data_IF_705707190825
#
_entry.id   IF_705707190825
#
_cell.length_a   1.000
_cell.length_b   1.000
_cell.length_c   1.000
_cell.angle_alpha   90.00
_cell.angle_beta   90.00
_cell.angle_gamma   90.00
#
_symmetry.space_group_name_H-M   'P 1'
#
loop_
_entity.id
_entity.type
_entity.pdbx_description
1 polymer ?
#
# COMPACT_ATOMS: atom_id res chain seq x y z
N UNK A 1 0.61 1.21 19.86
CA UNK A 1 0.32 0.94 21.20
C UNK A 1 0.05 2.21 22.35
N UNK A 2 -0.73 2.83 23.17
CA UNK A 2 -1.15 3.62 24.17
C UNK A 2 -0.85 3.36 25.60
N UNK A 3 -0.37 2.12 25.82
CA UNK A 3 -0.09 1.78 27.30
C UNK A 3 1.58 1.89 27.18
N UNK A 4 2.08 2.08 27.99
CA UNK A 4 3.75 1.21 28.61
C UNK A 4 3.64 0.40 29.42
N UNK A 5 4.57 -0.07 29.34
CA UNK A 5 5.33 -1.28 30.32
C UNK A 5 5.41 -0.35 31.87
N UNK A 6 4.49 -0.90 32.71
CA UNK A 6 4.22 -0.73 33.51
C UNK A 6 2.57 0.54 34.25
N UNK A 7 2.36 0.64 33.63
CA UNK A 7 0.99 1.29 33.29
C UNK A 7 0.10 0.16 34.15
N UNK A 8 -0.72 0.75 35.12
CA UNK A 8 -1.88 0.36 35.91
C UNK A 8 -3.35 0.84 34.82
N UNK A 9 -3.63 -0.84 34.61
CA UNK A 9 -5.22 -0.43 33.79
C UNK A 9 -6.22 -1.30 34.38
N UNK A 10 -7.31 -0.78 33.67
CA UNK A 10 -8.80 -1.38 34.01
C UNK A 10 -9.36 -2.10 32.80
N UNK A 11 -9.79 -3.17 33.25
CA UNK A 11 -11.13 -3.58 32.29
C UNK A 11 -11.96 -2.20 31.87
N UNK A 12 -11.74 -2.87 30.50
CA UNK A 12 -12.27 -1.16 29.75
C UNK A 12 -11.43 -0.62 29.20
N UNK A 13 -9.60 -0.59 29.56
CA UNK A 13 -8.97 0.28 28.90
C UNK A 13 -8.79 -0.34 27.40
N UNK A 14 -8.34 1.45 26.81
CA UNK A 14 -7.96 0.98 25.02
C UNK A 14 -6.41 0.96 25.34
N UNK A 15 -6.18 0.11 25.20
CA UNK A 15 -4.86 0.03 24.86
C UNK A 15 -3.92 -0.10 24.11
N UNK A 16 -4.68 0.09 23.01
CA UNK A 16 -3.82 0.53 21.60
C UNK A 16 -4.90 1.12 20.53
N UNK A 17 -4.48 1.90 19.71
CA UNK A 17 -5.52 2.67 18.71
C UNK A 17 -5.46 1.46 17.69
N UNK A 18 -6.76 0.87 16.64
CA UNK A 18 -6.91 0.66 15.36
C UNK A 18 -6.82 1.54 14.46
N UNK A 19 -6.95 1.14 13.20
CA UNK A 19 -7.02 1.67 12.13
C UNK A 19 -7.79 2.96 12.18
N UNK A 20 -7.80 4.15 11.88
CA UNK A 20 -8.70 5.69 11.79
C UNK A 20 -8.94 5.86 13.54
N UNK A 21 -8.35 5.54 14.15
CA UNK A 21 -8.03 6.21 15.61
C UNK A 21 -7.52 6.96 16.08
N UNK A 22 -7.79 7.68 17.19
CA UNK A 22 -6.41 8.40 17.78
C UNK A 22 -6.71 8.64 19.33
N UNK A 23 -6.59 7.97 20.88
CA UNK A 23 -6.44 7.79 21.95
C UNK A 23 -8.27 7.07 22.33
N UNK A 24 -8.11 5.87 21.21
CA UNK A 24 -9.44 5.44 21.55
C UNK A 24 -10.89 5.91 20.90
N UNK A 25 -10.63 7.60 20.23
CA UNK A 25 -11.56 7.89 19.40
C UNK A 25 -11.35 7.81 17.82
N UNK A 26 -12.42 7.48 17.14
CA UNK A 26 -12.58 7.72 15.86
C UNK A 26 -11.72 9.29 15.03
N UNK A 27 -11.30 8.80 14.25
CA UNK A 27 -9.95 9.95 13.44
C UNK A 27 -9.81 9.50 12.28
N UNK A 28 -10.78 9.71 11.32
CA UNK A 28 -10.73 9.25 10.06
C UNK A 28 -10.47 10.59 8.96
N UNK A 29 -9.79 11.62 9.36
CA UNK A 29 -9.03 12.25 9.25
C UNK A 29 -8.17 13.60 9.30
N UNK A 30 -7.61 14.90 9.20
CA UNK A 30 -6.81 15.87 9.95
C UNK A 30 -7.61 17.35 10.27
N UNK A 31 -7.09 18.36 11.09
CA UNK A 31 -7.45 19.47 11.04
C UNK A 31 -6.40 20.14 10.61
N UNK A 32 -7.39 20.62 9.53
CA UNK A 32 -6.11 21.69 8.94
C UNK A 32 -6.70 22.81 8.75
N UNK A 33 -5.66 24.60 9.04
CA UNK A 33 -5.90 25.53 8.51
C UNK A 33 -6.71 25.50 7.18
N UNK A 34 -7.81 26.41 6.91
CA UNK A 34 -8.49 26.92 5.88
C UNK A 34 -8.72 28.08 5.57
N UNK A 35 -8.53 28.67 4.70
CA UNK A 35 -8.78 30.13 4.34
C UNK A 35 -10.21 29.98 3.11
N UNK A 36 -11.19 31.15 3.53
CA UNK A 36 -12.07 30.90 2.11
C UNK A 36 -11.90 32.83 1.48
N UNK A 37 -10.92 32.35 0.36
CA UNK A 37 -10.83 32.92 -0.46
C UNK A 37 -10.93 32.79 -1.71
N UNK A 38 -11.05 33.28 -2.92
CA UNK A 38 -10.79 33.19 -4.29
C UNK A 38 -8.89 33.30 -4.36
N UNK A 39 -8.45 32.17 -4.63
CA UNK A 39 -7.08 32.07 -5.51
C UNK A 39 -6.71 32.16 -6.79
N UNK A 40 -6.77 33.16 -7.66
CA UNK A 40 -5.91 33.09 -8.82
C UNK A 40 -6.93 32.62 -9.84
N UNK A 41 -7.70 32.12 -9.88
CA UNK A 41 -8.69 30.64 -10.19
C UNK A 41 -8.89 29.36 -10.16
N UNK A 42 -7.17 29.27 -9.39
CA UNK A 42 -7.15 27.49 -8.92
C UNK A 42 -8.31 27.00 -7.93
N UNK A 43 -9.03 27.97 -7.41
CA UNK A 43 -10.14 27.12 -6.73
C UNK A 43 -11.45 27.52 -7.26
N UNK A 44 -11.43 27.33 -8.87
CA UNK A 44 -12.72 27.48 -9.41
C UNK A 44 -13.85 26.67 -9.33
N UNK A 45 -15.27 27.14 -9.00
CA UNK A 45 -15.86 26.03 -9.05
C UNK A 45 -16.02 25.37 -7.68
N UNK A 46 -15.58 23.57 -7.49
CA UNK A 46 -15.60 22.77 -6.50
C UNK A 46 -13.63 22.34 -6.74
N UNK A 47 -12.52 23.29 -7.23
CA UNK A 47 -11.50 23.01 -7.18
C UNK A 47 -10.94 23.46 -5.63
N UNK A 48 -10.40 22.65 -5.23
CA UNK A 48 -9.39 23.00 -3.72
C UNK A 48 -7.91 23.15 -4.12
N UNK A 49 -7.34 24.00 -4.05
CA UNK A 49 -6.16 24.16 -3.43
C UNK A 49 -5.71 23.58 -1.97
N UNK A 50 -4.32 22.95 -2.36
CA UNK A 50 -3.90 22.75 -1.12
C UNK A 50 -1.99 23.37 -0.71
N UNK A 51 -1.80 23.12 0.24
CA UNK A 51 -0.29 23.70 0.60
C UNK A 51 0.64 22.66 0.74
N UNK A 52 2.16 22.63 -0.21
CA UNK A 52 2.59 21.47 -0.24
C UNK A 52 3.29 21.09 0.89
N UNK A 53 2.85 22.10 1.80
CA UNK A 53 3.35 21.29 3.17
C UNK A 53 2.21 20.20 3.73
N UNK A 54 1.11 20.01 2.97
CA UNK A 54 0.70 19.25 3.17
C UNK A 54 0.77 17.64 2.56
N UNK A 55 1.96 17.30 1.47
CA UNK A 55 2.72 16.64 1.29
C UNK A 55 3.90 16.60 1.66
N UNK A 56 4.60 17.10 1.81
CA UNK A 56 5.76 17.38 2.87
C UNK A 56 5.84 16.69 4.06
N UNK A 57 4.88 16.97 4.90
CA UNK A 57 4.31 16.27 6.05
C UNK A 57 3.47 15.33 6.10
N UNK A 58 2.87 14.26 5.09
CA UNK A 58 2.50 13.19 5.51
C UNK A 58 1.33 13.55 5.67
N UNK A 59 0.43 14.47 5.41
CA UNK A 59 -0.88 14.91 6.52
C UNK A 59 -1.91 13.95 5.90
N UNK A 60 -2.07 14.13 4.77
CA UNK A 60 -3.39 13.03 4.13
C UNK A 60 -2.12 11.40 3.13
N UNK A 61 -1.31 10.72 3.74
CA UNK A 61 -0.57 9.87 3.04
C UNK A 61 -1.66 8.73 4.08
N UNK A 62 -2.04 7.68 2.75
CA UNK A 62 -2.45 6.47 3.70
C UNK A 62 -2.17 5.40 2.97
N UNK A 63 -2.08 4.13 3.24
CA UNK A 63 -1.43 2.43 2.94
C UNK A 63 -2.93 2.26 2.40
N UNK A 64 -2.76 1.68 0.70
CA UNK A 64 -3.55 0.70 0.60
C UNK A 64 -2.68 -0.32 0.07
N UNK A 65 -3.22 -1.77 0.68
CA UNK A 65 -3.14 -3.48 0.33
C UNK A 65 -3.82 -3.79 -1.01
N UNK A 66 -3.49 -4.46 -1.55
CA UNK A 66 -4.20 -5.14 -3.04
C UNK A 66 -3.22 -6.24 -3.25
N UNK A 67 -4.75 -7.54 -3.01
CA UNK A 67 -4.04 -8.63 -3.10
C UNK A 67 -4.08 -8.98 -4.34
N UNK A 68 -3.49 -9.53 -4.94
CA UNK A 68 -3.48 -10.08 -6.31
C UNK A 68 -3.24 -12.14 -6.70
N UNK A 69 -3.95 -12.54 -6.52
CA UNK A 69 -4.04 -13.95 -6.73
C UNK A 69 -3.52 -14.86 -8.32
N UNK A 70 -2.45 -15.71 -8.42
CA UNK A 70 -2.36 -16.46 -9.35
C UNK A 70 -2.96 -18.00 -9.11
N UNK A 71 -3.13 -18.69 -10.23
CA UNK A 71 -3.09 -20.24 -10.03
C UNK A 71 -3.23 -20.67 -11.58
N UNK A 72 -1.93 -21.88 -11.06
CA UNK A 72 -1.54 -22.23 -12.07
C UNK A 72 -2.62 -23.77 -12.50
N UNK A 73 -2.69 -24.29 -13.89
CA UNK A 73 -3.61 -25.41 -14.27
C UNK A 73 -2.90 -26.33 -15.25
N UNK A 74 -3.64 -27.48 -15.02
CA UNK A 74 -3.35 -28.04 -15.72
C UNK A 74 -4.10 -28.42 -17.29
N UNK A 75 -3.29 -28.30 -18.81
CA UNK A 75 -3.88 -28.09 -19.50
C UNK A 75 -3.74 -29.50 -20.45
N UNK A 76 -4.45 -29.54 -21.66
CA UNK A 76 -4.08 -30.68 -22.49
C UNK A 76 -2.53 -30.54 -23.14
N UNK A 77 -1.92 -29.79 -23.37
CA UNK A 77 -0.59 -29.64 -23.43
C UNK A 77 0.27 -29.75 -22.56
N UNK A 78 0.12 -29.63 -21.24
CA UNK A 78 0.90 -30.44 -19.87
C UNK A 78 0.45 -29.48 -19.06
N UNK A 79 0.94 -29.49 -17.82
CA UNK A 79 1.18 -29.19 -16.41
C UNK A 79 1.67 -27.89 -17.04
N UNK A 80 1.09 -26.54 -16.37
CA UNK A 80 1.33 -25.12 -16.21
C UNK A 80 2.40 -25.28 -14.88
N UNK A 81 3.82 -24.12 -14.97
CA UNK A 81 4.30 -24.50 -13.74
C UNK A 81 4.62 -23.17 -13.06
N UNK A 82 5.00 -22.50 -12.10
CA UNK A 82 5.79 -21.36 -11.43
C UNK A 82 7.54 -21.52 -11.81
N UNK A 83 7.67 -21.04 -12.39
CA UNK A 83 9.26 -20.62 -12.79
C UNK A 83 9.93 -19.87 -13.59
N UNK A 84 11.15 -19.13 -12.61
CA UNK A 84 11.65 -18.06 -12.99
C UNK A 84 12.65 -17.94 -14.25
N UNK A 85 12.73 -19.43 -15.37
CA UNK A 85 12.80 -19.02 -16.22
C UNK A 85 11.92 -18.68 -17.26
N UNK A 86 12.07 -17.92 -18.03
CA UNK A 86 10.71 -17.19 -19.02
C UNK A 86 11.00 -17.08 -19.85
N UNK A 87 10.70 -17.72 -21.07
CA UNK A 87 11.40 -17.31 -22.56
C UNK A 87 11.03 -16.13 -23.13
N UNK A 88 11.95 -15.16 -23.78
CA UNK A 88 11.86 -13.49 -23.76
C UNK A 88 11.79 -12.59 -22.99
N UNK A 89 11.79 -12.70 -21.81
CA UNK A 89 12.16 -11.33 -20.59
C UNK A 89 13.70 -11.16 -20.12
N UNK A 90 14.00 -10.40 -19.85
CA UNK A 90 15.31 -9.95 -19.86
C UNK A 90 15.44 -10.20 -17.97
N UNK A 91 16.73 -10.76 -17.72
CA UNK A 91 16.92 -11.03 -16.55
C UNK A 91 16.97 -9.75 -15.32
N UNK A 92 17.35 -8.91 -15.91
CA UNK A 92 16.53 -7.10 -15.27
C UNK A 92 14.88 -7.53 -14.74
N UNK A 93 14.45 -7.91 -15.25
CA UNK A 93 13.25 -8.12 -15.52
C UNK A 93 12.55 -9.16 -14.53
N UNK A 94 13.66 -10.06 -14.02
CA UNK A 94 13.32 -11.43 -13.47
C UNK A 94 14.29 -11.14 -12.05
N UNK A 95 15.03 -10.20 -11.76
CA UNK A 95 15.59 -9.96 -11.11
C UNK A 95 15.27 -9.72 -9.15
N UNK A 96 14.01 -10.05 -9.52
CA UNK A 96 12.79 -9.80 -8.24
C UNK A 96 11.95 -11.12 -8.01
N UNK A 97 12.78 -12.00 -8.70
CA UNK A 97 11.75 -13.34 -8.71
C UNK A 97 13.00 -14.59 -8.10
N UNK A 98 12.16 -15.11 -6.96
CA UNK A 98 13.05 -16.34 -6.16
C UNK A 98 13.21 -17.11 -7.41
N UNK A 99 13.67 -18.40 -7.06
CA UNK A 99 14.14 -19.95 -7.25
C UNK A 99 12.64 -20.80 -7.89
N UNK A 100 11.70 -20.30 -7.16
CA UNK A 100 10.41 -20.60 -7.05
C UNK A 100 9.75 -19.96 -8.31
N UNK A 101 9.95 -18.82 -8.71
CA UNK A 101 9.28 -17.75 -9.96
C UNK A 101 8.75 -17.23 -9.04
N UNK A 102 8.68 -16.62 -7.69
CA UNK A 102 7.99 -15.70 -6.99
C UNK A 102 8.42 -14.73 -6.93
N UNK A 103 8.02 -13.48 -6.40
CA UNK A 103 8.57 -12.34 -6.35
C UNK A 103 9.09 -12.40 -4.07
N UNK A 104 9.99 -11.89 -4.26
CA UNK A 104 10.45 -12.01 -2.57
C UNK A 104 10.10 -10.88 -2.01
N UNK A 105 9.63 -11.02 -0.31
CA UNK A 105 8.84 -9.98 0.00
C UNK A 105 9.53 -8.94 0.47
N UNK A 106 9.50 -7.51 0.68
CA UNK A 106 10.08 -6.14 0.52
C UNK A 106 10.35 -6.07 -0.95
N UNK A 107 10.35 -7.01 -1.98
CA UNK A 107 10.49 -5.88 -3.37
C UNK A 107 9.53 -4.61 -3.28
N UNK A 108 10.35 -3.71 -3.91
CA UNK A 108 10.03 -2.80 -5.20
C UNK A 108 9.66 -3.34 -6.32
N UNK A 109 8.26 -2.73 -6.01
CA UNK A 109 7.07 -3.27 -8.09
C UNK A 109 6.90 -1.80 -8.67
N UNK A 110 7.63 -1.71 -10.09
CA UNK A 110 6.45 -1.32 -10.83
C UNK A 110 5.40 -1.40 -11.79
N UNK A 111 4.62 -0.59 -12.39
CA UNK A 111 3.56 -1.25 -13.55
C UNK A 111 4.36 -1.71 -14.65
N UNK A 112 4.29 -3.12 -14.94
CA UNK A 112 4.86 -4.03 -15.81
C UNK A 112 6.19 -4.87 -14.74
N UNK A 113 6.07 -4.70 -13.98
CA UNK A 113 6.78 -5.71 -12.90
C UNK A 113 6.34 -7.83 -12.60
N UNK A 114 7.10 -8.12 -12.85
CA UNK A 114 6.60 -9.82 -13.11
C UNK A 114 6.48 -10.09 -11.57
N UNK A 115 5.45 -10.44 -10.88
CA UNK A 115 5.30 -10.74 -9.93
C UNK A 115 5.37 -12.14 -9.22
N UNK A 116 5.15 -13.19 -10.61
CA UNK A 116 5.02 -14.63 -10.74
C UNK A 116 5.24 -14.93 -11.90
N UNK A 117 6.29 -15.90 -12.38
CA UNK A 117 6.79 -16.14 -13.43
C UNK A 117 5.95 -17.49 -14.00
N UNK A 118 5.82 -18.06 -14.77
CA UNK A 118 4.88 -19.05 -15.39
C UNK A 118 5.73 -19.16 -16.70
N UNK A 119 5.15 -20.75 -16.89
CA UNK A 119 5.72 -21.06 -18.76
C UNK A 119 4.39 -21.98 -18.36
N UNK A 120 3.83 -22.23 -19.45
CA UNK A 120 2.58 -22.91 -20.27
C UNK A 120 3.28 -23.63 -21.23
#
# INVERSE_FOLDING_TARGET
PLVKVGDRISAGDIIADGSSMNYGELALGRNVLVAFVPWRGYNYEDAIVISERISREDIFTSVKIVEKEFKVRDTQLGPESFTRDIPNVSEEALKNLDESGIIYVGARVKQGDILVGRVS
#
